data_IF_513014274022
#
_entry.id   IF_513014274022
#
_cell.length_a   1.000
_cell.length_b   1.000
_cell.length_c   1.000
_cell.angle_alpha   90.00
_cell.angle_beta   90.00
_cell.angle_gamma   90.00
#
_symmetry.space_group_name_H-M   'P 1'
#
loop_
_entity.id
_entity.type
_entity.pdbx_description
1 polymer ?
#
# COMPACT_ATOMS: atom_id res chain seq x y z
N UNK A 1 16.64 5.00 3.45
CA UNK A 1 15.35 3.96 3.45
C UNK A 1 14.24 3.56 3.93
N UNK A 2 13.43 3.37 2.58
CA UNK A 2 11.80 3.70 2.05
C UNK A 2 11.45 2.30 2.23
N UNK A 3 10.48 2.27 2.87
CA UNK A 3 9.57 1.32 2.99
C UNK A 3 7.81 1.66 2.56
N UNK A 4 7.18 0.51 2.15
CA UNK A 4 5.86 0.38 1.99
C UNK A 4 5.17 0.43 3.60
N UNK A 5 4.08 0.12 3.41
CA UNK A 5 3.12 -0.20 4.63
C UNK A 5 2.66 -1.25 4.59
N UNK A 6 1.42 -1.82 3.65
CA UNK A 6 0.73 -2.52 3.56
C UNK A 6 1.51 -3.95 3.00
N UNK A 7 1.01 -5.35 3.75
CA UNK A 7 2.03 -6.37 3.15
C UNK A 7 3.46 -6.34 3.82
N UNK A 8 4.29 -4.89 4.17
CA UNK A 8 5.56 -5.19 5.02
C UNK A 8 5.40 -5.09 5.67
N UNK A 9 4.64 -4.04 6.63
CA UNK A 9 4.73 -3.48 7.58
C UNK A 9 3.49 -3.79 8.68
N UNK A 10 2.54 -4.70 7.97
CA UNK A 10 1.01 -5.79 8.53
C UNK A 10 1.27 -6.80 7.86
N UNK A 11 0.66 -7.57 8.19
CA UNK A 11 -0.02 -8.99 7.88
C UNK A 11 -0.43 -8.13 6.09
N UNK A 12 -0.19 -10.03 5.23
CA UNK A 12 -0.49 -9.52 3.82
C UNK A 12 -2.11 -8.84 3.17
N UNK A 13 -2.30 -8.04 2.82
CA UNK A 13 -3.63 -7.17 2.18
C UNK A 13 -4.87 -8.35 1.90
N UNK A 14 -4.71 -9.57 1.74
CA UNK A 14 -5.48 -10.68 1.21
C UNK A 14 -5.93 -11.12 2.22
N UNK A 15 -5.19 -11.12 3.60
CA UNK A 15 -6.41 -11.39 4.38
C UNK A 15 -7.67 -10.77 4.77
N UNK A 16 -7.13 -9.27 4.77
CA UNK A 16 -8.35 -8.04 5.03
C UNK A 16 -9.52 -8.54 3.90
N UNK A 17 -9.26 -8.77 2.65
CA UNK A 17 -10.36 -9.28 1.48
C UNK A 17 -10.97 -10.37 2.01
N UNK A 18 -9.88 -11.32 2.40
CA UNK A 18 -10.98 -12.73 3.10
C UNK A 18 -11.34 -12.46 3.89
N UNK A 19 -11.62 -11.76 5.05
CA UNK A 19 -11.96 -11.68 6.33
C UNK A 19 -13.52 -10.69 5.61
N UNK A 20 -13.39 -9.81 4.87
CA UNK A 20 -14.82 -9.16 3.91
C UNK A 20 -15.44 -10.25 3.57
N UNK A 21 -15.04 -11.22 2.80
CA UNK A 21 -15.91 -12.17 2.18
C UNK A 21 -16.48 -13.02 2.74
N UNK A 22 -15.76 -13.69 3.68
CA UNK A 22 -16.03 -14.12 5.14
C UNK A 22 -17.79 -13.28 5.44
N UNK A 23 -17.66 -12.51 5.98
CA UNK A 23 -18.18 -11.21 6.70
C UNK A 23 -19.60 -10.76 6.12
N UNK A 24 -19.01 -10.83 4.58
CA UNK A 24 -20.31 -10.15 3.78
C UNK A 24 -21.03 -11.94 2.28
N UNK A 25 -20.07 -12.61 2.16
CA UNK A 25 -20.37 -13.48 1.18
C UNK A 25 -20.32 -12.88 0.20
N UNK A 26 -19.49 -11.69 -0.20
CA UNK A 26 -18.70 -11.24 -1.61
C UNK A 26 -17.64 -11.72 -1.55
N UNK A 27 -17.26 -12.76 -3.11
CA UNK A 27 -16.03 -13.08 -2.97
C UNK A 27 -15.43 -12.43 -3.61
N UNK A 28 -13.52 -12.79 -3.62
CA UNK A 28 -12.61 -11.64 -4.13
C UNK A 28 -12.78 -11.41 -5.60
N UNK A 29 -13.10 -12.64 -6.00
CA UNK A 29 -13.06 -12.92 -7.83
C UNK A 29 -14.82 -12.45 -8.23
N UNK A 30 -16.00 -12.18 -7.65
CA UNK A 30 -16.81 -11.01 -7.84
C UNK A 30 -16.17 -9.49 -7.45
N UNK A 31 -15.54 -9.16 -6.82
CA UNK A 31 -15.28 -8.38 -6.37
C UNK A 31 -13.80 -7.12 -7.72
N UNK A 32 -13.45 -8.47 -7.69
CA UNK A 32 -12.65 -8.29 -9.04
C UNK A 32 -13.24 -7.83 -10.28
N UNK A 33 -13.67 -8.54 -10.26
CA UNK A 33 -14.96 -8.69 -12.32
C UNK A 33 -15.79 -7.52 -11.52
N UNK A 34 -16.31 -6.92 -10.84
CA UNK A 34 -16.47 -5.51 -10.68
C UNK A 34 -15.73 -4.59 -10.76
N UNK A 35 -14.51 -4.81 -10.49
CA UNK A 35 -13.92 -3.84 -10.64
C UNK A 35 -13.27 -3.69 -12.03
N UNK A 36 -13.11 -4.72 -12.36
CA UNK A 36 -13.17 -4.55 -14.09
C UNK A 36 -14.00 -4.60 -14.89
N UNK A 37 -15.25 -4.53 -14.58
CA UNK A 37 -16.02 -4.02 -15.40
C UNK A 37 -16.79 -2.24 -15.46
N UNK A 38 -16.19 -1.77 -14.25
CA UNK A 38 -15.84 -0.20 -13.76
C UNK A 38 -14.58 0.29 -14.62
N UNK A 39 -13.79 -0.28 -14.51
CA UNK A 39 -12.42 -0.41 -15.27
C UNK A 39 -13.10 -0.16 -17.07
N UNK A 40 -13.08 -1.09 -17.58
CA UNK A 40 -13.86 -1.21 -18.78
C UNK A 40 -14.96 0.21 -19.56
N UNK A 41 -15.80 0.47 -18.75
CA UNK A 41 -16.66 1.81 -18.66
C UNK A 41 -16.22 2.71 -18.22
N UNK A 42 -15.69 2.77 -17.53
CA UNK A 42 -15.28 4.25 -16.80
C UNK A 42 -13.49 4.68 -17.67
N UNK A 43 -12.97 3.77 -17.85
CA UNK A 43 -11.58 3.66 -18.85
C UNK A 43 -10.45 3.82 -17.63
N UNK A 44 -10.59 3.61 -16.52
CA UNK A 44 -9.70 3.32 -15.68
C UNK A 44 -10.59 2.63 -14.03
N UNK A 45 -8.95 1.76 -13.71
CA UNK A 45 -9.38 0.96 -12.96
C UNK A 45 -9.66 1.63 -11.56
N UNK A 46 -10.54 1.29 -10.60
CA UNK A 46 -11.67 2.62 -9.58
C UNK A 46 -10.58 3.00 -8.33
N UNK A 47 -9.80 1.47 -8.18
CA UNK A 47 -9.32 1.52 -6.70
C UNK A 47 -7.92 2.18 -7.13
N UNK A 48 -7.72 2.61 -8.71
CA UNK A 48 -6.18 3.55 -8.91
C UNK A 48 -6.79 5.04 -8.63
N UNK A 49 -7.92 5.48 -9.43
CA UNK A 49 -8.46 6.53 -8.97
C UNK A 49 -8.69 6.70 -7.03
N UNK A 50 -9.32 6.12 -6.38
CA UNK A 50 -9.55 5.80 -4.98
C UNK A 50 -7.86 6.28 -4.44
N UNK A 51 -6.92 5.53 -4.96
CA UNK A 51 -5.50 5.68 -4.50
C UNK A 51 -4.93 6.92 -4.36
N UNK A 52 -5.22 7.35 -5.88
CA UNK A 52 -4.66 8.62 -6.21
C UNK A 52 -5.23 10.38 -5.55
N UNK A 53 -6.67 9.58 -4.49
CA UNK A 53 -7.25 10.41 -3.99
C UNK A 53 -8.16 11.30 -4.85
N UNK A 54 -8.63 10.92 -6.27
CA UNK A 54 -9.43 11.27 -7.06
C UNK A 54 -11.09 11.47 -7.11
N UNK A 55 -11.02 9.88 -6.30
CA UNK A 55 -12.85 9.48 -5.97
C UNK A 55 -12.73 9.61 -4.49
N UNK A 56 -13.59 9.90 -3.65
CA UNK A 56 -14.02 9.74 -2.46
C UNK A 56 -13.95 7.87 -1.67
N UNK A 57 -13.50 7.06 -0.81
CA UNK A 57 -14.12 6.18 -0.47
C UNK A 57 -15.57 5.94 -0.41
N UNK A 58 -16.35 6.79 -0.28
CA UNK A 58 -17.92 7.14 -0.30
C UNK A 58 -18.30 6.45 -1.81
N UNK A 59 -17.86 7.28 -3.01
CA UNK A 59 -18.04 7.41 -4.35
C UNK A 59 -17.39 6.06 -4.74
N UNK A 60 -16.81 5.73 -4.44
CA UNK A 60 -15.92 4.25 -4.48
C UNK A 60 -16.90 3.01 -4.17
N UNK A 61 -17.16 3.01 -2.57
CA UNK A 61 -18.10 1.98 -2.38
C UNK A 61 -19.79 1.95 -3.20
N UNK A 62 -19.84 3.17 -3.54
CA UNK A 62 -21.42 3.40 -4.11
C UNK A 62 -21.26 2.88 -5.61
N UNK A 63 -19.81 2.76 -6.21
CA UNK A 63 -19.99 2.62 -7.60
C UNK A 63 -19.80 1.08 -7.51
N UNK A 64 -18.98 0.76 -6.55
CA UNK A 64 -18.87 -0.91 -6.50
C UNK A 64 -20.09 -1.64 -6.00
N UNK A 65 -21.07 -0.97 -5.02
CA UNK A 65 -22.39 -1.88 -5.08
C UNK A 65 -23.37 -1.76 -5.99
N UNK A 66 -23.15 -0.50 -6.89
CA UNK A 66 -24.18 -0.53 -8.04
C UNK A 66 -23.53 -1.71 -9.26
N UNK A 67 -22.55 -1.97 -9.29
CA UNK A 67 -22.12 -2.81 -10.28
C UNK A 67 -21.77 -4.07 -9.74
N UNK A 68 -21.63 -4.68 -8.54
CA UNK A 68 -22.41 -5.91 -7.89
C UNK A 68 -23.84 -5.82 -7.36
N UNK A 69 -25.11 -5.11 -7.73
CA UNK A 69 -26.23 -5.63 -7.43
C UNK A 69 -26.72 -6.18 -8.81
N UNK A 70 -26.20 -6.71 -9.96
CA UNK A 70 -26.44 -7.61 -10.55
C UNK A 70 -26.22 -8.53 -10.73
N UNK A 71 -24.70 -9.16 -9.86
CA UNK A 71 -24.71 -10.30 -9.64
C UNK A 71 -24.95 -11.37 -8.52
N UNK A 72 -25.09 -9.84 -7.40
CA UNK A 72 -25.89 -10.80 -5.71
C UNK A 72 -27.08 -10.33 -5.85
N UNK A 73 -28.04 -9.81 -7.18
CA UNK A 73 -29.62 -9.83 -7.02
C UNK A 73 -29.81 -8.76 -5.65
N UNK A 74 -29.33 -8.46 -5.19
CA UNK A 74 -29.41 -7.08 -3.95
C UNK A 74 -28.36 -6.40 -4.36
N UNK A 75 -28.47 -4.81 -3.73
CA UNK A 75 -27.51 -4.22 -3.30
C UNK A 75 -26.80 -4.41 -2.20
N UNK A 76 -25.14 -4.77 -2.37
CA UNK A 76 -24.56 -4.65 -0.88
C UNK A 76 -24.48 -3.65 -0.31
N UNK A 77 -23.89 -3.68 1.38
CA UNK A 77 -24.17 -2.82 2.14
C UNK A 77 -22.56 -2.95 2.05
N UNK A 78 -22.22 -1.58 1.97
CA UNK A 78 -20.49 -1.75 1.88
C UNK A 78 -19.89 -0.62 2.07
N UNK A 79 -20.56 0.19 3.60
CA UNK A 79 -20.11 1.25 4.42
C UNK A 79 -19.06 0.54 5.39
N UNK A 80 -18.61 -0.33 6.51
CA UNK A 80 -17.98 -1.10 6.68
C UNK A 80 -16.76 -1.66 6.00
N UNK A 81 -16.65 -1.39 4.78
CA UNK A 81 -15.66 -1.70 3.88
C UNK A 81 -14.24 -1.55 5.03
N UNK A 82 -13.58 -0.46 5.54
CA UNK A 82 -12.78 -0.10 5.51
C UNK A 82 -12.50 -0.45 7.13
N UNK A 83 -13.24 -1.21 7.96
CA UNK A 83 -13.93 -1.34 9.80
C UNK A 83 -13.33 -2.74 9.45
N UNK A 84 -13.84 -3.38 8.65
CA UNK A 84 -13.72 -5.16 8.52
C UNK A 84 -12.04 -4.76 7.70
N UNK A 85 -11.72 -4.09 6.85
CA UNK A 85 -10.56 -4.19 5.89
C UNK A 85 -9.15 -3.81 7.21
N UNK A 86 -9.37 -3.07 8.46
CA UNK A 86 -8.17 -2.69 9.15
C UNK A 86 -8.37 -3.57 10.33
N UNK A 87 -9.38 -4.28 10.79
CA UNK A 87 -9.63 -5.28 11.63
C UNK A 87 -8.83 -6.30 11.26
N UNK A 88 -8.93 -6.68 10.36
CA UNK A 88 -8.34 -7.90 9.80
C UNK A 88 -6.65 -8.05 9.96
N UNK A 89 -5.89 -6.75 10.04
CA UNK A 89 -4.77 -6.60 9.47
C UNK A 89 -4.18 -6.67 11.06
N UNK A 90 -2.51 -6.70 10.97
CA UNK A 90 -1.68 -7.11 11.75
C UNK A 90 -0.76 -6.38 11.57
N UNK A 91 -0.03 -5.65 12.74
CA UNK A 91 1.34 -5.22 12.60
C UNK A 91 2.82 -6.45 11.98
N UNK A 92 3.31 -6.37 11.31
CA UNK A 92 4.46 -6.66 11.38
C UNK A 92 5.55 -6.52 12.07
N UNK A 93 5.55 -7.25 13.35
CA UNK A 93 6.16 -6.54 14.24
C UNK A 93 8.15 -7.02 14.03
N UNK A 94 8.16 -7.88 13.47
CA UNK A 94 9.58 -8.35 13.24
C UNK A 94 10.24 -7.05 11.76
N UNK A 95 9.33 -6.76 11.19
CA UNK A 95 9.85 -5.76 10.20
C UNK A 95 9.48 -3.95 10.61
N UNK A 96 8.77 -3.95 11.73
CA UNK A 96 8.49 -2.53 12.47
C UNK A 96 9.85 -2.54 13.20
N UNK A 97 10.87 -3.58 14.16
CA UNK A 97 11.55 -3.40 14.42
C UNK A 97 12.74 -3.13 13.91
N UNK A 98 13.00 -3.62 12.83
CA UNK A 98 13.41 -3.50 11.90
C UNK A 98 14.01 -1.77 11.18
N UNK A 99 12.95 -1.63 11.19
CA UNK A 99 12.63 -0.28 10.76
C UNK A 99 13.34 1.04 11.72
N UNK A 100 13.37 0.46 13.00
CA UNK A 100 13.61 1.63 14.52
C UNK A 100 14.97 1.66 14.34
N UNK A 101 15.55 -0.54 14.29
CA UNK A 101 17.19 -0.01 14.28
C UNK A 101 17.20 0.91 13.29
N UNK A 102 17.28 0.41 11.74
CA UNK A 102 17.43 1.36 10.80
C UNK A 102 17.52 2.66 11.22
N UNK A 103 16.66 3.33 11.49
CA UNK A 103 16.73 4.77 12.00
C UNK A 103 17.51 5.56 12.94
N UNK A 104 18.48 4.41 12.87
CA UNK A 104 19.77 4.91 14.22
C UNK A 104 20.57 6.11 13.14
N UNK A 105 20.35 5.25 11.95
CA UNK A 105 22.17 5.39 11.22
C UNK A 105 21.39 6.14 9.49
N UNK A 106 20.28 5.55 9.49
CA UNK A 106 19.44 6.35 8.18
C UNK A 106 18.22 6.85 8.36
N UNK A 107 17.87 7.80 7.00
CA UNK A 107 16.79 8.54 6.70
C UNK A 107 16.13 7.73 6.14
N UNK A 108 14.38 7.73 6.98
CA UNK A 108 13.25 6.49 7.13
C UNK A 108 12.16 7.58 6.20
N UNK A 109 11.88 6.84 5.40
CA UNK A 109 10.53 7.25 4.18
C UNK A 109 9.70 5.82 4.72
N UNK A 110 8.24 6.47 4.65
CA UNK A 110 6.83 5.60 4.06
C UNK A 110 6.31 5.79 2.50
N UNK A 111 6.08 5.11 1.73
CA UNK A 111 5.87 5.08 0.51
C UNK A 111 4.61 4.61 0.67
N UNK A 112 3.77 4.94 0.52
CA UNK A 112 2.49 3.74 0.97
C UNK A 112 1.42 4.47 -0.65
N UNK A 113 0.40 3.58 -1.32
CA UNK A 113 -0.64 3.31 -1.70
C UNK A 113 -1.65 3.38 -1.14
N UNK A 114 -2.88 4.40 -0.94
CA UNK A 114 -3.50 4.43 0.19
C UNK A 114 -4.84 5.36 -0.20
N UNK A 115 -5.68 5.08 0.81
CA UNK A 115 -7.25 5.96 0.68
C UNK A 115 -6.53 6.97 1.66
N UNK A 116 -7.20 8.52 1.01
CA UNK A 116 -7.14 9.19 1.80
C UNK A 116 -8.33 9.01 3.52
N UNK A 117 -9.05 9.07 2.92
CA UNK A 117 -10.01 9.00 4.48
C UNK A 117 -9.90 7.45 5.32
N UNK A 118 -8.86 6.60 4.84
CA UNK A 118 -8.29 5.59 5.76
C UNK A 118 -6.83 6.10 6.47
N UNK A 119 -6.31 7.31 6.25
CA UNK A 119 -5.45 7.73 7.30
C UNK A 119 -5.20 7.67 8.69
N UNK A 120 -6.29 8.08 9.00
CA UNK A 120 -6.51 7.68 10.82
C UNK A 120 -6.59 6.01 11.26
N UNK A 121 -6.84 5.31 10.19
CA UNK A 121 -6.69 3.90 11.09
C UNK A 121 -5.46 3.60 10.81
N UNK A 122 -4.99 3.54 9.33
CA UNK A 122 -3.63 2.63 9.31
C UNK A 122 -2.75 3.60 10.43
N UNK A 123 -2.33 5.11 10.07
CA UNK A 123 -1.32 5.06 11.08
C UNK A 123 -1.85 5.19 12.74
N UNK A 124 -2.55 4.84 13.16
CA UNK A 124 -2.79 3.78 14.82
C UNK A 124 -2.50 2.63 14.92
N UNK A 125 -2.23 2.07 13.45
CA UNK A 125 -1.87 0.56 14.01
C UNK A 125 -0.29 0.55 14.12
N UNK A 126 0.74 1.48 13.95
CA UNK A 126 2.22 1.53 14.50
C UNK A 126 2.34 3.04 14.79
N UNK A 127 3.55 2.78 15.21
CA UNK A 127 3.66 4.62 15.54
C UNK A 127 4.82 4.84 14.46
N UNK A 128 3.70 4.97 13.12
CA UNK A 128 4.64 5.81 11.85
C UNK A 128 5.46 6.71 12.20
N UNK A 129 5.09 8.05 12.86
CA UNK A 129 5.78 9.32 13.08
C UNK A 129 6.69 9.19 14.12
N UNK A 130 6.88 8.05 14.91
CA UNK A 130 7.88 8.05 15.66
C UNK A 130 9.27 6.84 14.52
N UNK A 131 8.71 6.15 13.61
CA UNK A 131 9.98 5.47 12.41
C UNK A 131 10.35 6.39 11.68
N UNK A 132 9.54 7.21 10.71
CA UNK A 132 9.71 7.82 9.65
C UNK A 132 9.15 9.02 9.48
N UNK A 133 10.24 10.02 8.61
CA UNK A 133 10.47 11.39 9.25
C UNK A 133 9.97 11.87 7.94
N UNK A 134 9.30 11.31 6.89
CA UNK A 134 8.80 11.51 5.70
C UNK A 134 7.54 10.37 5.55
N UNK A 135 6.50 10.65 5.31
CA UNK A 135 5.21 9.65 4.63
C UNK A 135 4.84 10.31 3.60
N UNK A 136 4.72 9.80 2.23
CA UNK A 136 4.09 9.49 0.85
C UNK A 136 3.27 8.51 1.00
N UNK A 137 2.37 9.58 0.87
CA UNK A 137 0.66 8.50 0.78
C UNK A 137 0.46 9.15 -0.27
N UNK A 138 0.09 8.27 -1.44
CA UNK A 138 -0.63 8.48 -2.44
C UNK A 138 -1.61 9.39 -3.03
N UNK A 139 -2.54 8.80 -2.23
CA UNK A 139 -4.10 9.90 -2.10
C UNK A 139 -3.90 11.40 -1.87
N UNK A 140 -2.72 11.94 -1.25
CA UNK A 140 -2.31 13.13 -1.58
C UNK A 140 -1.61 13.76 -1.99
N UNK A 141 -0.61 12.62 -3.03
CA UNK A 141 -0.32 13.31 -4.10
C UNK A 141 -0.33 13.64 -5.20
N UNK A 142 -1.57 12.32 -5.46
CA UNK A 142 -2.39 12.50 -6.72
C UNK A 142 -1.42 11.61 -7.63
N UNK A 143 -0.74 10.51 -7.64
CA UNK A 143 0.43 9.70 -8.22
C UNK A 143 0.34 8.46 -7.38
N UNK A 144 0.30 7.12 -7.97
CA UNK A 144 0.51 6.06 -6.87
C UNK A 144 1.61 5.53 -7.58
N UNK A 145 2.27 4.53 -6.84
CA UNK A 145 2.92 3.23 -7.11
C UNK A 145 2.21 1.74 -7.83
N UNK A 146 2.82 1.58 -9.41
CA UNK A 146 4.27 2.30 -9.91
C UNK A 146 4.42 3.09 -10.66
N UNK A 147 3.92 3.78 -10.74
CA UNK A 147 3.91 5.08 -11.32
C UNK A 147 5.05 6.01 -10.97
N UNK A 148 6.15 6.47 -11.74
CA UNK A 148 7.61 6.59 -11.51
C UNK A 148 7.84 8.01 -10.52
N UNK A 149 6.36 9.22 -10.94
CA UNK A 149 6.33 10.95 -10.34
C UNK A 149 6.08 9.99 -8.86
N UNK A 150 5.88 8.95 -8.12
CA UNK A 150 5.74 9.18 -6.46
C UNK A 150 7.36 8.67 -6.23
N UNK A 151 7.75 7.76 -6.75
CA UNK A 151 9.25 7.48 -6.31
C UNK A 151 10.36 9.23 -6.67
N UNK A 152 10.07 9.56 -7.71
CA UNK A 152 10.57 10.91 -7.51
C UNK A 152 10.08 12.29 -6.76
N UNK A 153 8.50 12.29 -6.21
CA UNK A 153 8.25 13.00 -5.03
C UNK A 153 8.73 12.52 -3.37
N UNK A 154 9.26 11.19 -3.37
CA UNK A 154 9.95 10.64 -2.39
C UNK A 154 11.18 11.34 -2.36
N UNK A 155 11.80 10.57 -3.48
CA UNK A 155 13.72 11.20 -3.56
C UNK A 155 14.00 12.61 -3.53
N UNK A 156 12.83 13.84 -3.64
CA UNK A 156 13.19 15.00 -3.85
C UNK A 156 12.78 15.48 -2.25
N UNK A 157 11.76 14.95 -1.87
CA UNK A 157 11.27 15.31 -0.34
C UNK A 157 12.16 14.45 0.75
N UNK A 158 13.43 13.48 0.33
CA UNK A 158 14.25 13.04 1.14
C UNK A 158 15.43 13.61 1.43
N UNK A 159 15.47 14.27 0.01
CA UNK A 159 16.52 14.98 -0.25
C UNK A 159 17.92 14.26 -0.91
N UNK A 160 17.87 13.42 -1.01
CA UNK A 160 18.45 11.76 -1.38
C UNK A 160 18.88 11.45 -2.87
N UNK A 161 19.63 10.79 -3.63
CA UNK A 161 20.02 10.68 -5.01
C UNK A 161 19.52 8.87 -4.96
N UNK A 162 18.97 8.48 -5.65
CA UNK A 162 17.93 7.00 -5.68
C UNK A 162 19.02 6.34 -5.93
N UNK A 163 20.77 6.23 -5.93
CA UNK A 163 21.22 5.07 -5.95
C UNK A 163 21.77 5.54 -3.75
N UNK A 164 21.63 5.86 -3.45
CA UNK A 164 21.63 6.53 -1.90
C UNK A 164 20.17 5.88 -0.98
N UNK A 165 19.02 5.46 -2.09
CA UNK A 165 17.98 4.71 -1.61
C UNK A 165 17.44 3.17 -1.27
N UNK A 166 16.90 3.26 -0.93
CA UNK A 166 16.62 1.35 -0.79
C UNK A 166 15.01 1.50 -0.54
N UNK A 167 14.50 0.72 -1.00
CA UNK A 167 13.09 0.47 -1.28
C UNK A 167 12.74 -1.29 -0.85
N UNK A 168 11.50 -1.22 -0.18
CA UNK A 168 10.93 -2.56 0.28
C UNK A 168 9.63 -2.64 -0.11
N UNK A 169 9.15 -3.45 -0.74
CA UNK A 169 7.63 -3.50 -1.29
C UNK A 169 7.31 -4.79 -1.44
N UNK A 170 5.83 -5.71 -1.03
CA UNK A 170 5.62 -6.72 -1.32
C UNK A 170 4.95 -7.22 -2.98
N UNK A 171 4.64 -5.59 -3.52
CA UNK A 171 4.80 -5.90 -5.01
C UNK A 171 5.55 -5.83 -6.13
N UNK A 172 5.92 -6.73 -6.99
CA UNK A 172 6.79 -7.26 -7.51
C UNK A 172 7.21 -5.83 -8.70
N UNK A 173 6.30 -5.07 -8.84
CA UNK A 173 5.61 -4.49 -10.41
C UNK A 173 6.39 -3.23 -9.38
N UNK A 174 6.44 -2.87 -8.26
CA UNK A 174 6.76 -1.68 -7.37
C UNK A 174 8.13 -1.67 -7.64
N UNK A 175 8.78 -2.39 -7.05
CA UNK A 175 9.79 -2.69 -6.84
C UNK A 175 10.90 -2.30 -7.91
N UNK A 176 10.16 -3.27 -9.22
CA UNK A 176 10.65 -3.08 -10.65
C UNK A 176 10.63 -1.36 -11.17
N UNK A 177 9.65 -0.97 -11.01
CA UNK A 177 9.48 0.33 -11.41
C UNK A 177 10.40 1.17 -10.01
N UNK A 178 10.77 1.33 -8.92
CA UNK A 178 11.67 1.90 -8.22
C UNK A 178 13.75 1.41 -8.55
N UNK A 179 13.52 0.35 -9.32
CA UNK A 179 14.66 -0.18 -9.98
C UNK A 179 15.37 0.77 -11.13
N UNK A 180 14.40 0.55 -11.69
CA UNK A 180 14.11 1.76 -13.02
C UNK A 180 14.54 3.07 -13.44
N UNK A 181 14.16 3.28 -11.75
CA UNK A 181 14.79 4.85 -11.32
C UNK A 181 16.35 4.68 -10.77
N UNK A 182 16.91 3.57 -10.12
CA UNK A 182 18.13 3.38 -10.11
C UNK A 182 18.23 3.62 -8.44
N UNK A 183 17.13 3.36 -7.96
CA UNK A 183 17.06 2.90 -6.12
C UNK A 183 16.98 1.11 -6.26
N UNK A 184 17.60 0.67 -4.75
CA UNK A 184 18.07 -0.48 -4.86
C UNK A 184 16.63 -1.01 -4.31
N UNK A 185 16.48 -2.42 -4.88
CA UNK A 185 14.89 -2.32 -4.05
C UNK A 185 14.91 -4.12 -3.59
N UNK A 186 14.23 -4.14 -2.73
CA UNK A 186 13.62 -5.64 -2.09
C UNK A 186 12.57 -5.92 -2.40
N UNK A 187 12.39 -7.07 -2.82
CA UNK A 187 10.70 -7.74 -3.10
C UNK A 187 10.45 -8.38 -2.03
N UNK A 188 9.73 -8.33 -0.78
CA UNK A 188 9.42 -9.01 0.50
C UNK A 188 8.27 -9.68 0.14
N UNK A 189 9.21 -10.72 0.69
CA UNK A 189 7.84 -11.87 0.70
C UNK A 189 7.63 -12.36 1.87
N UNK A 190 8.47 -12.68 2.67
CA UNK A 190 8.48 -13.05 3.93
C UNK A 190 9.68 -11.85 5.23
N UNK A 191 9.92 -12.66 6.80
CA UNK A 191 10.43 -11.93 6.94
C UNK A 191 12.16 -12.58 6.84
N UNK A 192 12.37 -13.85 6.71
CA UNK A 192 12.86 -14.73 6.81
C UNK A 192 14.16 -14.28 5.56
N UNK A 193 13.87 -13.91 4.31
CA UNK A 193 14.38 -14.13 3.33
C UNK A 193 14.14 -12.09 3.45
N UNK A 194 13.16 -10.99 3.64
CA UNK A 194 13.51 -9.84 3.31
C UNK A 194 14.73 -8.96 4.44
N UNK A 195 14.70 -9.30 5.84
CA UNK A 195 15.53 -8.34 6.87
C UNK A 195 17.15 -8.84 6.31
N UNK A 196 17.27 -10.01 6.50
CA UNK A 196 18.92 -10.16 5.88
C UNK A 196 19.52 -9.48 4.62
N UNK A 197 18.03 -9.22 3.64
CA UNK A 197 18.54 -8.82 2.28
C UNK A 197 18.60 -7.01 2.45
N UNK A 198 17.63 -7.08 3.44
CA UNK A 198 17.42 -5.35 3.79
C UNK A 198 18.85 -4.60 4.08
N UNK A 199 18.95 -5.48 5.14
CA UNK A 199 20.19 -5.04 6.01
C UNK A 199 22.03 -4.87 5.40
N UNK A 200 21.48 -5.91 4.26
CA UNK A 200 23.07 -5.54 3.39
C UNK A 200 22.65 -4.87 2.31
N UNK A 201 21.48 -4.25 1.81
CA UNK A 201 21.59 -3.40 0.85
C UNK A 201 21.41 -1.76 1.61
N UNK A 202 21.34 -1.77 2.98
CA UNK A 202 21.22 -0.43 3.83
C UNK A 202 23.01 -0.06 4.00
N UNK A 203 23.76 -1.08 4.60
CA UNK A 203 24.94 -1.28 4.83
C UNK A 203 25.77 -0.76 3.30
N UNK A 204 25.24 -0.89 2.12
CA UNK A 204 25.77 0.04 1.25
C UNK A 204 26.78 -1.37 0.43
N UNK A 205 27.07 -0.65 -0.62
CA UNK A 205 28.52 -1.88 -0.77
C UNK A 205 29.62 -1.80 0.03
N UNK A 206 30.40 -3.22 -0.16
CA UNK A 206 31.76 -3.40 0.36
C UNK A 206 32.62 -2.56 0.03
#
# INVERSE_FOLDING_TARGET
>A
MISDFGGVLTTPLVQSFMAFQDETGISMETLGTAMQKIADTDGEHPLFDLERGRITEAAFLERMAEELEPALGHRPEMHRFSEIYFDALQPNEPMIELMRELKRDHRMALLTNNVREWEPLWRSMLPVDEIFELVVDSAFVGCRKPEPEIYEITLERLGLPAEACVFVDDVAVNCEAARELGIAAVHFRDNEQAIPEIRAAAAGPA
#
